data_IF_966153208573
#
_entry.id   IF_966153208573
#
_cell.length_a   1.000
_cell.length_b   1.000
_cell.length_c   1.000
_cell.angle_alpha   90.00
_cell.angle_beta   90.00
_cell.angle_gamma   90.00
#
_symmetry.space_group_name_H-M   'P 1'
#
loop_
_entity.id
_entity.type
_entity.pdbx_description
1 polymer ?
#
# COMPACT_ATOMS: atom_id res chain seq x y z
N UNK A 1 -18.08 8.06 1.64
CA UNK A 1 -17.12 8.19 1.20
C UNK A 1 -17.10 7.35 0.06
N UNK A 2 -16.81 7.70 -1.58
CA UNK A 2 -16.54 6.61 -2.66
C UNK A 2 -15.26 5.66 -2.17
N UNK A 3 -15.20 4.37 -3.16
CA UNK A 3 -13.74 3.49 -2.72
C UNK A 3 -12.24 4.85 -2.25
N UNK A 4 -12.17 5.33 -3.64
CA UNK A 4 -11.18 6.11 -3.93
C UNK A 4 -10.45 6.94 -2.72
N UNK A 5 -11.43 7.72 -2.44
CA UNK A 5 -11.97 8.88 -1.35
C UNK A 5 -11.17 7.85 -0.16
N UNK A 6 -11.53 6.77 0.03
CA UNK A 6 -10.97 6.03 1.60
C UNK A 6 -9.85 6.07 1.44
N UNK A 7 -9.45 4.83 0.36
CA UNK A 7 -8.11 4.61 -0.31
C UNK A 7 -7.09 5.83 -0.31
N UNK A 8 -7.23 6.88 -0.84
CA UNK A 8 -6.37 8.12 -0.88
C UNK A 8 -6.44 9.15 0.63
N UNK A 9 -7.36 8.29 1.80
CA UNK A 9 -7.16 8.38 2.94
C UNK A 9 -6.15 7.95 3.84
N UNK A 10 -5.97 6.85 3.18
CA UNK A 10 -4.74 5.38 3.85
C UNK A 10 -3.61 6.09 3.22
N UNK A 11 -3.65 6.16 2.05
CA UNK A 11 -2.49 6.88 1.37
C UNK A 11 -1.81 8.18 2.09
N UNK A 12 -2.46 8.85 2.52
CA UNK A 12 -2.63 10.25 3.27
C UNK A 12 -1.43 9.73 4.90
N UNK A 13 -2.44 8.95 5.76
CA UNK A 13 -1.49 8.45 6.40
C UNK A 13 -0.16 7.59 6.40
N UNK A 14 -0.45 6.57 5.36
CA UNK A 14 0.93 5.99 4.93
C UNK A 14 1.93 6.89 4.30
N UNK A 15 1.91 8.55 3.62
CA UNK A 15 3.03 9.34 3.51
C UNK A 15 3.53 9.45 4.66
N UNK A 16 2.90 9.69 6.07
CA UNK A 16 3.54 10.36 7.16
C UNK A 16 4.13 9.40 8.00
N UNK A 17 3.86 8.13 8.00
CA UNK A 17 4.38 6.61 8.29
C UNK A 17 5.79 6.55 7.45
N UNK A 18 5.31 6.77 6.25
CA UNK A 18 7.03 6.38 5.47
C UNK A 18 8.16 7.57 5.74
N UNK A 19 7.41 8.65 6.32
CA UNK A 19 8.73 9.96 6.86
C UNK A 19 9.56 9.82 7.73
N UNK A 20 7.94 9.33 8.42
CA UNK A 20 8.68 8.90 9.91
C UNK A 20 9.61 8.13 9.92
N UNK A 21 9.22 6.74 9.61
CA UNK A 21 9.79 5.62 9.12
C UNK A 21 11.67 5.72 8.77
N UNK A 22 11.58 6.72 7.55
CA UNK A 22 12.88 7.23 6.85
C UNK A 22 13.64 7.81 7.97
N UNK A 23 12.78 9.15 8.68
CA UNK A 23 13.44 9.71 9.99
C UNK A 23 14.30 8.87 10.42
N UNK A 24 13.11 8.09 11.41
CA UNK A 24 14.06 7.15 12.59
C UNK A 24 15.32 6.04 11.97
N UNK A 25 15.09 5.86 10.97
CA UNK A 25 16.34 4.94 10.50
C UNK A 25 17.33 5.43 10.13
N UNK A 26 17.34 6.89 10.14
CA UNK A 26 18.41 8.23 10.41
C UNK A 26 19.24 7.97 11.04
N UNK A 27 18.98 8.27 12.80
CA UNK A 27 19.37 7.98 13.66
C UNK A 27 18.65 6.08 14.70
N UNK A 28 18.99 5.55 13.93
CA UNK A 28 18.62 4.37 14.58
C UNK A 28 19.83 3.73 15.38
N UNK A 29 20.47 2.88 16.12
CA UNK A 29 21.41 2.52 16.73
C UNK A 29 21.34 1.19 16.69
N UNK A 30 20.22 0.12 16.53
CA UNK A 30 19.91 -0.89 16.33
C UNK A 30 19.07 -1.56 15.77
N UNK A 31 19.16 -2.35 14.65
CA UNK A 31 18.31 -3.27 13.86
C UNK A 31 16.57 -3.55 14.55
N UNK A 32 16.59 -3.59 16.10
CA UNK A 32 15.09 -3.98 16.60
C UNK A 32 14.68 -2.09 16.20
N UNK A 33 14.85 -1.46 16.58
CA UNK A 33 14.50 -0.14 15.90
C UNK A 33 13.79 -0.12 14.58
N UNK A 34 14.50 -0.61 14.15
CA UNK A 34 13.89 -0.50 12.91
C UNK A 34 13.33 -1.19 12.34
N UNK A 35 12.84 -2.16 13.34
CA UNK A 35 11.95 -3.54 12.89
C UNK A 35 10.71 -2.81 13.31
N UNK A 36 10.40 -2.41 14.59
CA UNK A 36 9.53 -1.62 15.54
C UNK A 36 8.63 -1.20 14.80
N UNK A 37 9.46 -0.03 13.86
CA UNK A 37 9.18 1.00 12.93
C UNK A 37 8.26 0.48 11.83
N UNK A 38 8.15 -0.98 11.64
CA UNK A 38 7.83 -1.35 10.00
C UNK A 38 7.39 -2.27 10.26
N UNK A 39 6.80 -2.64 11.77
CA UNK A 39 5.38 -3.68 12.12
C UNK A 39 4.21 -2.61 11.27
N UNK A 40 3.85 -1.78 12.09
CA UNK A 40 2.88 -0.92 11.63
C UNK A 40 2.61 -1.11 10.11
N UNK A 41 3.40 -0.90 9.27
CA UNK A 41 4.00 -0.30 7.86
C UNK A 41 3.05 -1.73 7.29
N UNK A 42 3.79 -2.66 7.97
CA UNK A 42 3.85 -4.04 6.77
C UNK A 42 1.90 -4.40 7.04
N UNK A 43 1.99 -4.32 8.39
CA UNK A 43 0.42 -4.85 8.70
C UNK A 43 -0.74 -3.71 7.61
N UNK A 44 -0.39 -2.69 7.60
CA UNK A 44 -1.31 -2.01 6.86
C UNK A 44 -1.31 -2.03 5.42
N UNK A 45 -0.03 -2.14 5.14
CA UNK A 45 0.52 -2.01 3.62
C UNK A 45 -0.25 -3.45 3.01
N UNK A 46 -0.19 -4.37 3.36
CA UNK A 46 -0.62 -6.12 3.82
C UNK A 46 -2.27 -5.78 3.58
N UNK A 47 -2.60 -5.01 3.97
CA UNK A 47 -4.37 -4.72 4.28
C UNK A 47 -4.88 -3.90 3.00
N UNK A 48 -4.42 -2.88 2.93
CA UNK A 48 -4.40 -1.64 1.60
C UNK A 48 -4.69 -2.91 0.32
N UNK A 49 -3.20 -3.46 0.01
CA UNK A 49 -3.05 -4.62 -1.05
C UNK A 49 -4.45 -5.55 -1.24
N UNK A 50 -4.64 -6.03 -0.07
CA UNK A 50 -6.03 -7.49 0.20
C UNK A 50 -6.89 -6.11 -0.56
N UNK A 51 -6.98 -5.21 0.03
CA UNK A 51 -8.60 -4.74 -0.04
C UNK A 51 -8.54 -4.20 -2.10
N UNK A 52 -7.66 -3.24 -2.22
CA UNK A 52 -7.47 -3.59 -3.77
C UNK A 52 -8.03 -4.64 -4.72
N UNK A 53 -7.01 -6.04 -4.37
CA UNK A 53 -7.12 -6.95 -5.11
C UNK A 53 -8.49 -7.24 -5.09
N UNK A 54 -9.17 -7.16 -3.86
CA UNK A 54 -10.57 -8.57 -3.49
C UNK A 54 -11.76 -7.17 -3.96
N UNK A 55 -11.66 -6.09 -4.09
CA UNK A 55 -12.73 -5.16 -4.31
C UNK A 55 -12.61 -4.21 -5.39
N UNK A 56 -11.37 -3.38 -5.47
CA UNK A 56 -11.16 -2.87 -6.63
C UNK A 56 -10.79 -3.07 -7.94
N UNK A 57 -9.80 -4.39 -8.25
CA UNK A 57 -9.17 -4.81 -9.10
C UNK A 57 -10.32 -5.70 -10.13
N UNK A 58 -10.98 -6.62 -9.23
CA UNK A 58 -12.27 -7.01 -10.05
C UNK A 58 -13.21 -6.44 -10.70
N UNK A 59 -13.95 -5.02 -9.62
CA UNK A 59 -14.67 -4.25 -10.42
C UNK A 59 -14.17 -3.56 -11.80
N UNK A 60 -13.00 -2.94 -11.51
CA UNK A 60 -12.28 -2.41 -12.95
C UNK A 60 -11.79 -3.68 -14.12
N UNK A 61 -11.59 -5.17 -14.02
CA UNK A 61 -11.21 -6.23 -15.19
C UNK A 61 -13.01 -6.29 -15.74
N UNK A 62 -13.83 -5.80 -15.12
CA UNK A 62 -14.78 -5.99 -15.71
C UNK A 62 -15.44 -5.38 -16.78
N UNK A 63 -14.45 -3.92 -17.14
CA UNK A 63 -14.42 -2.77 -17.89
C UNK A 63 -13.14 -2.72 -18.98
N UNK A 64 -12.32 -3.63 -18.45
CA UNK A 64 -11.26 -3.51 -19.27
C UNK A 64 -10.84 -4.82 -19.52
N UNK A 65 -9.95 -5.13 -20.57
CA UNK A 65 -8.93 -6.00 -21.24
C UNK A 65 -7.70 -5.66 -20.52
N UNK A 66 -6.97 -4.83 -19.97
CA UNK A 66 -5.62 -4.71 -19.47
C UNK A 66 -5.23 -5.38 -18.76
N UNK A 67 -4.33 -6.28 -18.79
CA UNK A 67 -3.93 -7.30 -17.46
C UNK A 67 -2.50 -6.12 -17.09
N UNK A 68 -1.66 -5.63 -17.87
CA UNK A 68 -0.38 -4.82 -17.70
C UNK A 68 -0.51 -4.37 -16.09
N UNK A 69 -1.57 -3.03 -16.38
CA UNK A 69 -1.81 -2.49 -15.34
C UNK A 69 -1.75 -2.88 -13.69
N UNK A 70 -2.69 -3.98 -13.63
CA UNK A 70 -3.06 -4.65 -12.70
C UNK A 70 -1.87 -5.59 -11.99
N UNK A 71 -0.70 -5.71 -13.04
CA UNK A 71 0.36 -7.32 -13.01
C UNK A 71 1.44 -6.20 -12.57
N UNK A 72 1.20 -5.06 -13.02
CA UNK A 72 2.32 -3.68 -12.54
C UNK A 72 2.28 -3.53 -10.67
N UNK A 73 0.49 -3.03 -10.63
CA UNK A 73 0.24 -2.78 -9.26
C UNK A 73 0.52 -4.10 -8.45
N UNK A 74 0.36 -5.69 -8.76
CA UNK A 74 0.58 -6.63 -8.16
C UNK A 74 2.13 -6.87 -7.42
N UNK A 75 2.80 -6.63 -9.09
CA UNK A 75 4.07 -6.66 -8.74
C UNK A 75 4.74 -5.64 -8.01
N UNK A 76 4.20 -4.12 -7.79
CA UNK A 76 4.70 -3.54 -6.31
C UNK A 76 4.52 -3.97 -5.31
N UNK A 77 3.01 -4.15 -4.92
CA UNK A 77 2.76 -5.12 -4.05
C UNK A 77 3.48 -6.11 -3.00
N UNK A 78 4.20 -7.32 -4.59
CA UNK A 78 4.93 -8.20 -3.50
C UNK A 78 6.50 -7.64 -3.91
N UNK A 79 6.89 -6.29 -4.36
CA UNK A 79 8.29 -5.56 -3.96
C UNK A 79 8.28 -5.48 -2.47
N UNK A 80 7.06 -4.90 -2.63
CA UNK A 80 7.19 -4.06 -0.91
C UNK A 80 6.75 -5.16 0.03
N UNK A 81 6.39 -6.19 -0.34
CA UNK A 81 6.71 -7.61 0.83
C UNK A 81 7.65 -7.70 1.01
N UNK A 82 8.40 -7.79 -0.25
CA UNK A 82 9.80 -8.90 -0.21
C UNK A 82 10.32 -8.27 0.68
N UNK A 83 11.09 -6.36 0.10
CA UNK A 83 11.59 -5.33 0.81
C UNK A 83 11.48 -5.84 2.40
N UNK A 84 10.16 -5.43 3.15
CA UNK A 84 9.70 -5.75 4.52
C UNK A 84 9.79 -6.77 4.90
N UNK A 85 9.94 -8.35 3.98
CA UNK A 85 10.91 -8.99 4.85
C UNK A 85 12.28 -9.06 5.08
N UNK A 86 13.26 -8.63 3.67
CA UNK A 86 14.33 -8.10 3.90
C UNK A 86 14.91 -7.23 5.02
N UNK A 87 13.95 -6.73 5.32
CA UNK A 87 14.10 -5.53 6.52
C UNK A 87 14.25 -7.06 8.07
N UNK A 88 13.12 -7.36 8.29
CA UNK A 88 13.31 -8.53 9.24
C UNK A 88 14.36 -9.47 9.44
N UNK A 89 15.04 -9.60 7.97
CA UNK A 89 15.88 -10.97 8.09
C UNK A 89 17.22 -10.05 7.73
N UNK A 90 17.54 -9.01 8.13
CA UNK A 90 18.68 -8.04 8.00
C UNK A 90 19.78 -8.49 9.32
N UNK A 91 21.19 -8.35 9.16
CA UNK A 91 22.03 -9.31 9.98
C UNK A 91 22.75 -7.92 10.58
N UNK A 92 22.51 -6.65 9.97
CA UNK A 92 23.23 -5.42 10.54
C UNK A 92 22.30 -4.19 9.90
N UNK A 93 22.67 -2.93 10.79
CA UNK A 93 22.22 -2.16 10.58
C UNK A 93 22.10 -1.48 9.43
N UNK A 94 23.54 -1.43 8.72
CA UNK A 94 23.31 -1.07 6.97
C UNK A 94 22.68 -1.58 5.96
N UNK A 95 22.87 -3.33 6.17
CA UNK A 95 21.83 -4.24 5.64
C UNK A 95 20.42 -3.68 5.90
N UNK A 96 19.71 -3.36 6.89
CA UNK A 96 18.43 -2.89 7.65
C UNK A 96 17.86 -1.69 6.72
N UNK A 97 18.74 -0.24 7.00
CA UNK A 97 19.35 0.91 6.69
C UNK A 97 18.23 0.70 5.02
N UNK A 98 19.28 0.28 4.26
CA UNK A 98 19.49 -0.01 3.04
C UNK A 98 18.23 -0.69 2.31
N UNK A 99 17.59 -1.85 3.12
CA UNK A 99 16.86 -2.11 3.01
C UNK A 99 15.01 -1.47 2.98
N UNK A 100 15.62 -0.27 4.34
CA UNK A 100 14.22 0.27 4.94
C UNK A 100 14.21 1.43 3.33
N UNK A 101 15.22 2.17 3.11
CA UNK A 101 15.41 2.53 1.59
C UNK A 101 14.65 2.72 0.34
N UNK A 102 14.93 1.68 0.50
CA UNK A 102 14.84 0.63 -0.91
C UNK A 102 13.16 0.54 -0.44
N UNK A 103 12.67 0.19 0.19
CA UNK A 103 11.14 -0.20 0.04
C UNK A 103 10.19 0.84 0.72
N UNK A 104 10.68 2.18 1.31
CA UNK A 104 9.64 3.44 0.91
C UNK A 104 9.64 3.82 -0.36
N UNK A 105 11.30 3.74 -0.99
CA UNK A 105 10.87 4.08 -2.44
C UNK A 105 9.78 3.25 -3.32
N UNK A 106 9.85 2.13 -3.07
CA UNK A 106 8.70 1.72 -4.17
C UNK A 106 7.92 2.19 -3.75
N UNK A 107 7.49 2.03 -2.46
CA UNK A 107 6.16 2.24 -1.78
C UNK A 107 5.40 3.70 -1.68
N UNK A 108 6.48 4.27 -1.71
CA UNK A 108 5.99 6.23 -2.44
C UNK A 108 5.85 5.92 -4.04
N UNK A 109 6.52 5.23 -4.58
CA UNK A 109 6.13 5.68 -6.14
C UNK A 109 4.93 4.09 -6.34
N UNK A 110 4.64 3.29 -5.73
CA UNK A 110 3.17 2.47 -5.78
C UNK A 110 2.00 3.68 -5.45
N UNK A 111 1.71 4.34 -4.28
CA UNK A 111 1.38 5.14 -3.87
C UNK A 111 0.95 6.27 -5.16
N UNK A 112 1.62 6.98 -5.78
CA UNK A 112 1.42 7.69 -6.67
C UNK A 112 1.25 6.95 -7.96
N UNK A 113 1.39 6.13 -8.47
CA UNK A 113 0.84 5.44 -9.67
C UNK A 113 -0.77 4.73 -9.22
N UNK A 114 -0.68 3.83 -8.29
CA UNK A 114 -2.20 3.56 -7.59
C UNK A 114 -3.28 5.27 -8.45
N UNK A 115 -2.55 6.39 -7.60
CA UNK A 115 -3.58 7.83 -7.38
C UNK A 115 -3.64 7.91 -8.99
N UNK A 116 -2.61 8.34 -9.81
CA UNK A 116 -2.25 8.54 -11.39
C UNK A 116 -2.81 8.02 -12.29
N UNK A 117 -2.81 6.22 -12.29
CA UNK A 117 -3.14 6.00 -12.64
C UNK A 117 -4.20 5.10 -12.35
N UNK A 118 -4.31 3.73 -11.54
CA UNK A 118 -5.48 2.89 -11.09
C UNK A 118 -6.62 3.63 -11.01
N UNK A 119 -6.70 4.55 -9.60
CA UNK A 119 -7.91 5.57 -9.25
C UNK A 119 -8.59 6.24 -10.11
N UNK A 120 -7.37 7.33 -11.31
CA UNK A 120 -7.99 7.79 -12.40
C UNK A 120 -8.80 7.04 -13.27
N UNK A 121 -8.71 5.87 -13.46
CA UNK A 121 -9.29 4.78 -13.99
C UNK A 121 -10.48 4.49 -13.40
N UNK A 122 -10.11 3.85 -12.32
CA UNK A 122 -11.58 3.93 -11.73
C UNK A 122 -12.60 5.05 -11.67
N UNK A 123 -12.34 6.26 -11.15
CA UNK A 123 -13.45 7.59 -11.68
C UNK A 123 -13.58 7.97 -12.82
N UNK A 124 -13.20 7.00 -14.17
CA UNK A 124 -13.34 7.47 -15.38
C UNK A 124 -14.50 5.99 -16.11
N UNK A 125 -14.30 5.06 -15.66
CA UNK A 125 -14.88 3.59 -15.71
C UNK A 125 -15.89 3.03 -14.79
N UNK A 126 -16.04 3.43 -13.71
CA UNK A 126 -16.89 3.18 -12.86
C UNK A 126 -18.37 4.15 -12.42
N UNK A 127 -19.14 3.53 -12.24
CA UNK A 127 -19.93 4.82 -11.37
C UNK A 127 -19.88 5.06 -10.21
N UNK A 128 -20.57 6.53 -10.19
CA UNK A 128 -20.52 6.78 -8.63
C UNK A 128 -21.38 5.57 -7.51
N UNK A 129 -22.23 5.50 -7.79
CA UNK A 129 -23.01 4.63 -7.38
C UNK A 129 -22.06 2.93 -6.72
N UNK A 130 -21.43 2.39 -7.90
CA UNK A 130 -20.35 1.43 -7.69
C UNK A 130 -19.18 1.98 -7.15
N UNK A 131 -18.91 2.59 -6.82
CA UNK A 131 -17.45 3.97 -6.48
C UNK A 131 -18.11 3.44 -4.91
N UNK A 132 -19.34 4.17 -4.57
CA UNK A 132 -19.85 4.58 -3.18
C UNK A 132 -20.22 2.92 -2.85
N UNK A 133 -20.48 1.84 -3.25
CA UNK A 133 -20.94 0.73 -2.85
C UNK A 133 -19.44 -0.14 -2.55
N UNK A 134 -18.75 0.09 -3.04
CA UNK A 134 -17.18 -0.45 -2.98
C UNK A 134 -16.79 0.45 -1.17
N UNK A 135 -17.01 1.59 -1.95
CA UNK A 135 -16.47 2.36 -0.67
C UNK A 135 -17.37 1.83 1.36
N UNK A 136 -18.40 1.06 1.13
CA UNK A 136 -19.29 0.40 2.25
C UNK A 136 -19.09 -1.01 1.95
N UNK A 137 -18.29 -1.71 1.14
CA UNK A 137 -17.80 -2.91 0.98
C UNK A 137 -16.28 -3.14 1.95
N UNK A 138 -15.24 -1.99 1.00
CA UNK A 138 -14.43 -1.68 2.30
C UNK A 138 -14.62 -1.76 3.73
N UNK A 139 -14.98 -0.62 4.34
CA UNK A 139 -15.28 -0.40 5.81
C UNK A 139 -16.12 -1.32 6.54
N UNK A 140 -16.47 -2.30 5.85
CA UNK A 140 -16.98 -3.88 6.39
C UNK A 140 -16.17 -4.58 6.10
N UNK A 141 -15.12 -4.87 4.94
CA UNK A 141 -14.13 -5.64 5.07
C UNK A 141 -12.89 -5.40 6.28
N UNK A 142 -12.63 -4.26 5.88
CA UNK A 142 -11.66 -3.15 6.89
C UNK A 142 -12.39 -3.30 8.76
N UNK A 143 -13.42 -3.23 8.46
CA UNK A 143 -13.61 -3.30 10.21
C UNK A 143 -13.59 -4.84 10.54
N UNK A 144 -14.52 -6.08 9.72
CA UNK A 144 -14.06 -7.19 10.63
C UNK A 144 -12.56 -7.84 10.68
N UNK A 145 -11.59 -6.87 9.79
CA UNK A 145 -10.49 -7.26 9.81
C UNK A 145 -10.01 -6.40 11.33
N UNK A 146 -10.19 -5.66 11.69
CA UNK A 146 -9.41 -4.96 12.92
C UNK A 146 -10.64 -4.72 13.78
N UNK A 147 -11.40 -5.20 13.68
CA UNK A 147 -12.50 -5.23 14.71
C UNK A 147 -12.22 -6.56 15.98
#
# INVERSE_FOLDING_TARGET
MNLTDVLLGEHVAYRALLDEIEEMASFAGEVAQIESAMTVLRTEIKSHAALEETLLFPALEQHLETSELFAEMRADHQQIQFGLERIEEARDLNEAIEAVRQTLGIARGHLKNEKVKLYALAEEVLSDETLIQLGEAWETAYSVKHG
#
